data_IF_808158867035
#
_entry.id   IF_808158867035
#
_cell.length_a   1.000
_cell.length_b   1.000
_cell.length_c   1.000
_cell.angle_alpha   90.00
_cell.angle_beta   90.00
_cell.angle_gamma   90.00
#
_symmetry.space_group_name_H-M   'P 1'
#
loop_
_entity.id
_entity.type
_entity.pdbx_description
1 polymer ?
#
# COMPACT_ATOMS: atom_id res chain seq x y z
N UNK A 1 74.40 -11.98 34.58
CA UNK A 1 73.34 -11.31 35.09
C UNK A 1 72.41 -11.43 33.96
N UNK A 2 71.16 -12.15 33.63
CA UNK A 2 69.89 -12.06 32.95
C UNK A 2 69.00 -11.70 32.91
N UNK A 3 68.99 -10.02 31.83
CA UNK A 3 67.65 -9.38 32.22
C UNK A 3 66.64 -9.62 31.12
N UNK A 4 65.28 -10.14 32.01
CA UNK A 4 64.04 -10.28 31.14
C UNK A 4 63.32 -9.53 30.89
N UNK A 5 63.07 -9.55 29.26
CA UNK A 5 62.40 -8.10 29.02
C UNK A 5 61.04 -8.50 29.09
N UNK A 6 59.83 -8.20 29.87
CA UNK A 6 58.96 -8.06 29.84
C UNK A 6 58.10 -7.57 28.25
N UNK A 7 57.34 -8.45 27.80
CA UNK A 7 56.50 -7.74 26.69
C UNK A 7 55.23 -7.56 26.91
N UNK A 8 54.67 -6.83 27.35
CA UNK A 8 52.99 -6.50 27.66
C UNK A 8 52.41 -6.26 26.47
N UNK A 9 51.95 -7.70 25.98
CA UNK A 9 50.45 -7.06 24.63
C UNK A 9 49.23 -6.91 25.49
N UNK A 10 48.85 -5.88 24.93
CA UNK A 10 47.72 -4.67 25.34
C UNK A 10 46.61 -5.57 24.51
N UNK A 11 45.87 -6.48 24.88
CA UNK A 11 44.56 -6.99 24.19
C UNK A 11 43.55 -5.78 24.27
N UNK A 12 43.49 -4.90 23.29
CA UNK A 12 42.04 -4.09 22.79
C UNK A 12 41.11 -4.93 22.28
N UNK A 13 39.89 -5.12 23.43
CA UNK A 13 38.48 -5.41 23.23
C UNK A 13 37.82 -4.94 22.53
N UNK A 14 37.79 -5.03 21.04
CA UNK A 14 36.51 -4.12 20.53
C UNK A 14 35.58 -4.70 20.49
N UNK A 15 34.13 -3.99 21.27
CA UNK A 15 33.00 -4.30 21.36
C UNK A 15 32.20 -4.21 19.91
N UNK A 16 31.90 -4.41 19.36
CA UNK A 16 30.91 -4.48 17.99
C UNK A 16 29.40 -4.46 18.93
N UNK A 17 28.99 -3.25 18.81
CA UNK A 17 27.89 -2.67 19.08
C UNK A 17 27.00 -3.34 17.91
N UNK A 18 26.30 -4.25 18.14
CA UNK A 18 25.35 -4.69 17.14
C UNK A 18 24.05 -3.55 16.85
N UNK A 19 24.27 -2.82 16.36
CA UNK A 19 23.37 -1.53 16.37
C UNK A 19 21.64 -2.53 15.65
N UNK A 20 21.16 -3.24 16.06
CA UNK A 20 19.80 -3.74 15.61
C UNK A 20 18.67 -2.28 15.29
N UNK A 21 18.54 -1.82 14.23
CA UNK A 21 18.28 -0.81 13.36
C UNK A 21 16.77 -1.93 13.38
N UNK A 22 16.02 -1.12 14.59
CA UNK A 22 14.30 -1.37 14.55
C UNK A 22 13.53 -1.36 13.38
N UNK A 23 13.54 -1.87 12.26
CA UNK A 23 12.84 -1.97 11.09
C UNK A 23 11.50 -1.38 11.05
N UNK A 24 10.62 -0.26 10.82
CA UNK A 24 9.32 -0.14 11.26
C UNK A 24 8.79 -0.80 10.67
N UNK A 25 7.44 -1.50 11.33
CA UNK A 25 6.64 -2.44 11.11
C UNK A 25 5.42 -2.02 10.17
N UNK A 26 5.60 -2.17 8.81
CA UNK A 26 4.89 -1.60 7.65
C UNK A 26 3.61 -1.83 7.69
N UNK A 27 2.79 -3.19 8.49
CA UNK A 27 1.64 -3.57 8.69
C UNK A 27 1.61 -2.77 10.42
N UNK A 28 1.73 -1.68 10.98
CA UNK A 28 1.55 -0.53 11.83
C UNK A 28 0.21 -0.35 11.60
N UNK A 29 -0.21 -0.05 12.38
CA UNK A 29 -2.41 0.59 11.60
C UNK A 29 -1.57 1.49 11.16
N UNK A 30 -0.96 2.59 11.34
CA UNK A 30 -0.89 4.29 10.79
C UNK A 30 0.26 3.72 9.90
N UNK A 31 1.20 2.75 9.50
CA UNK A 31 1.71 2.44 8.67
C UNK A 31 1.37 2.52 7.23
N UNK A 32 0.06 1.10 7.24
CA UNK A 32 -0.86 0.51 6.85
C UNK A 32 -1.66 1.79 5.93
N UNK A 33 -2.12 2.36 6.73
CA UNK A 33 -3.19 3.27 6.78
C UNK A 33 -2.79 4.56 5.51
N UNK A 34 -1.45 4.95 5.96
CA UNK A 34 -0.64 5.86 5.08
C UNK A 34 -0.30 4.84 3.67
N UNK A 35 -0.24 4.08 3.71
CA UNK A 35 0.04 2.51 2.46
C UNK A 35 -0.89 3.01 2.06
N UNK A 36 -1.87 2.72 2.32
CA UNK A 36 -3.58 2.97 1.93
C UNK A 36 -3.74 3.88 1.14
N UNK A 37 -3.48 5.07 1.35
CA UNK A 37 -4.03 6.05 1.13
C UNK A 37 -3.16 6.64 0.16
N UNK A 38 -1.50 6.20 0.41
CA UNK A 38 -0.61 5.76 -0.96
C UNK A 38 -1.03 5.63 -2.45
N UNK A 39 -1.61 4.01 -2.18
CA UNK A 39 -2.17 3.40 -2.94
C UNK A 39 -3.35 3.64 -3.74
N UNK A 40 -4.44 4.24 -3.15
CA UNK A 40 -5.37 4.97 -3.39
C UNK A 40 -5.39 6.39 -4.51
N UNK A 41 -4.31 7.41 -3.80
CA UNK A 41 -3.98 8.69 -4.59
C UNK A 41 -2.76 7.87 -6.02
N UNK A 42 -2.18 7.07 -5.73
CA UNK A 42 -1.76 6.53 -7.62
C UNK A 42 -2.64 5.79 -8.50
N UNK A 43 -3.87 5.04 -7.76
CA UNK A 43 -5.15 4.61 -8.78
C UNK A 43 -5.33 6.37 -9.46
N UNK A 44 -5.64 7.43 -8.35
CA UNK A 44 -6.25 8.25 -9.32
C UNK A 44 -5.67 8.81 -10.34
N UNK A 45 -3.90 8.99 -9.84
CA UNK A 45 -3.29 9.83 -11.18
C UNK A 45 -2.60 8.61 -11.66
N UNK A 46 -2.70 7.62 -11.89
CA UNK A 46 -2.31 6.87 -12.87
C UNK A 46 -0.40 6.70 -12.52
N UNK A 47 -0.45 6.26 -11.42
CA UNK A 47 1.62 6.38 -10.68
C UNK A 47 1.39 4.86 -10.98
N UNK A 48 1.84 4.31 -12.06
CA UNK A 48 2.09 3.05 -12.57
C UNK A 48 3.43 2.92 -11.56
N UNK A 49 4.40 3.25 -11.43
CA UNK A 49 5.48 3.14 -10.74
C UNK A 49 5.43 3.00 -9.26
N UNK A 50 4.97 3.57 -8.38
CA UNK A 50 4.96 3.38 -7.35
C UNK A 50 3.74 2.25 -7.45
N UNK A 51 2.77 2.12 -8.40
CA UNK A 51 1.92 0.50 -8.57
C UNK A 51 2.58 -0.54 -8.85
N UNK A 52 3.23 -0.28 -9.27
CA UNK A 52 4.26 -1.90 -9.57
C UNK A 52 5.15 -2.37 -8.97
N UNK A 53 5.65 -1.11 -7.60
CA UNK A 53 6.09 -1.65 -6.59
C UNK A 53 5.53 -1.52 -5.36
N UNK A 54 4.30 -1.24 -5.63
CA UNK A 54 3.22 -1.85 -4.03
C UNK A 54 2.36 -3.27 -4.13
N UNK A 55 2.09 -3.55 -5.51
CA UNK A 55 1.09 -4.50 -5.86
C UNK A 55 2.39 -5.84 -5.84
N UNK A 56 1.79 -6.75 -5.05
CA UNK A 56 2.33 -8.33 -5.30
C UNK A 56 2.44 -9.05 -6.79
N UNK A 57 2.95 -9.71 -6.81
CA UNK A 57 3.30 -10.16 -8.60
C UNK A 57 1.61 -11.35 -8.35
N UNK A 58 1.06 -11.67 -7.45
CA UNK A 58 -0.08 -12.27 -7.01
C UNK A 58 -1.23 -11.73 -6.92
N UNK A 59 -1.16 -10.56 -7.32
CA UNK A 59 -1.83 -9.50 -6.89
C UNK A 59 -3.48 -9.52 -7.81
N UNK A 60 -4.61 -9.31 -7.00
CA UNK A 60 -6.14 -10.03 -8.00
C UNK A 60 -7.36 -8.55 -6.95
N UNK A 61 -7.71 -7.97 -8.17
CA UNK A 61 -8.77 -7.10 -7.82
C UNK A 61 -10.26 -7.81 -8.50
N UNK A 62 -10.87 -8.01 -7.01
CA UNK A 62 -12.32 -8.56 -7.75
C UNK A 62 -13.45 -7.44 -8.04
N UNK A 63 -13.68 -6.87 -8.98
CA UNK A 63 -14.34 -5.64 -8.96
C UNK A 63 -16.04 -6.04 -8.89
N UNK A 64 -16.90 -5.12 -8.47
CA UNK A 64 -18.32 -5.02 -8.03
C UNK A 64 -19.08 -6.39 -8.82
N UNK A 65 -19.53 -7.53 -7.89
CA UNK A 65 -20.55 -8.85 -8.13
C UNK A 65 -20.07 -9.18 -9.02
N UNK A 66 -18.22 -9.59 -8.81
CA UNK A 66 -17.40 -9.83 -9.82
C UNK A 66 -17.65 -9.88 -11.13
N UNK A 67 -18.13 -9.06 -11.55
CA UNK A 67 -18.03 -8.53 -13.50
C UNK A 67 -16.60 -8.44 -13.85
N UNK A 68 -15.79 -8.21 -12.82
CA UNK A 68 -14.51 -7.95 -13.45
C UNK A 68 -13.29 -8.85 -12.48
N UNK A 69 -12.00 -9.53 -13.13
CA UNK A 69 -11.05 -9.73 -12.16
C UNK A 69 -10.18 -8.98 -12.91
N UNK A 70 -9.00 -8.14 -11.91
CA UNK A 70 -8.23 -7.24 -13.06
C UNK A 70 -6.56 -8.02 -12.32
N UNK A 71 -5.66 -8.20 -12.77
CA UNK A 71 -4.97 -8.52 -12.18
C UNK A 71 -3.73 -7.25 -12.36
N UNK A 72 -2.02 -7.62 -11.96
CA UNK A 72 -1.21 -6.77 -11.56
C UNK A 72 -1.35 -5.95 -13.25
N UNK A 73 -1.03 -7.06 -14.31
CA UNK A 73 -0.46 -6.60 -15.36
C UNK A 73 -1.69 -5.74 -16.35
N UNK A 74 -2.61 -6.34 -15.98
CA UNK A 74 -4.38 -5.82 -16.68
C UNK A 74 -4.26 -4.11 -15.47
N UNK A 75 -3.85 -4.42 -14.38
CA UNK A 75 -4.47 -2.65 -13.73
C UNK A 75 -3.29 -1.51 -14.42
N UNK A 76 -2.05 -1.98 -14.57
CA UNK A 76 -0.61 -1.22 -15.23
C UNK A 76 -1.14 -0.52 -16.33
N UNK A 77 -1.64 -2.13 -17.44
CA UNK A 77 -1.80 -1.40 -18.51
C UNK A 77 -2.66 -0.58 -18.56
N UNK A 78 -3.86 -0.66 -18.27
CA UNK A 78 -5.05 0.20 -18.18
C UNK A 78 -4.74 1.36 -17.79
N UNK A 79 -3.83 1.75 -16.50
CA UNK A 79 -3.70 3.09 -15.88
C UNK A 79 -2.88 3.49 -17.22
N UNK A 80 -1.51 3.08 -17.88
CA UNK A 80 -1.07 3.63 -19.08
C UNK A 80 -1.90 4.33 -20.45
N UNK A 81 -3.07 4.19 -20.00
CA UNK A 81 -3.96 4.87 -21.26
C UNK A 81 -4.35 5.99 -20.77
N UNK A 82 -4.11 7.57 -21.64
CA UNK A 82 -5.30 8.51 -21.39
C UNK A 82 -6.54 7.72 -20.47
N UNK A 83 -6.79 8.82 -19.81
CA UNK A 83 -7.87 8.94 -19.38
C UNK A 83 -8.58 9.47 -18.89
N UNK A 84 -9.27 9.83 -18.20
CA UNK A 84 -9.74 11.04 -17.06
C UNK A 84 -9.50 10.87 -16.01
N UNK A 85 -8.58 12.37 -15.47
CA UNK A 85 -8.15 12.19 -13.90
C UNK A 85 -9.48 12.11 -12.93
N UNK A 86 -9.90 11.64 -12.02
CA UNK A 86 -10.61 11.71 -11.06
C UNK A 86 -10.64 12.77 -10.35
N UNK A 87 -11.68 13.61 -9.73
CA UNK A 87 -11.17 14.74 -8.97
C UNK A 87 -10.89 14.14 -7.62
N UNK A 88 -11.02 13.64 -7.16
CA UNK A 88 -11.07 12.77 -6.07
C UNK A 88 -10.93 10.92 -5.43
N UNK A 89 -10.02 10.65 -4.72
CA UNK A 89 -10.25 8.86 -4.43
C UNK A 89 -9.54 8.80 -3.25
N UNK A 90 -10.71 8.71 -2.00
CA UNK A 90 -10.07 8.40 -1.07
C UNK A 90 -10.86 7.33 -0.32
N UNK A 91 -10.07 6.86 0.93
CA UNK A 91 -10.79 5.45 1.65
C UNK A 91 -11.29 6.71 2.66
N UNK A 92 -12.46 5.80 3.73
CA UNK A 92 -12.93 6.04 4.89
C UNK A 92 -13.71 5.15 5.78
N UNK A 93 -13.77 5.56 7.00
CA UNK A 93 -14.41 4.16 7.86
C UNK A 93 -13.82 3.29 8.07
N UNK A 94 -12.06 3.22 7.75
CA UNK A 94 -11.73 2.35 7.72
C UNK A 94 -11.24 1.69 8.90
N UNK A 95 -11.51 -0.01 8.91
CA UNK A 95 -11.41 -1.48 9.94
C UNK A 95 -9.90 -2.04 9.78
N UNK A 96 -8.99 -1.96 10.82
CA UNK A 96 -8.16 -2.83 10.42
C UNK A 96 -8.34 -4.03 10.73
N UNK A 97 -7.61 -5.85 10.45
CA UNK A 97 -7.49 -7.00 10.72
C UNK A 97 -6.57 -7.85 10.42
N UNK A 98 -5.55 -7.80 11.62
CA UNK A 98 -3.89 -8.05 11.46
C UNK A 98 -3.80 -9.52 12.20
N UNK A 99 -3.53 -10.72 11.15
CA UNK A 99 -2.94 -11.61 11.74
C UNK A 99 -1.90 -12.20 11.06
N UNK A 100 -0.49 -12.05 11.94
CA UNK A 100 0.74 -12.47 11.84
C UNK A 100 1.22 -11.25 10.70
N UNK A 101 1.65 -11.77 9.61
CA UNK A 101 2.21 -10.98 8.60
C UNK A 101 1.27 -10.35 7.35
N UNK A 102 0.12 -10.53 8.13
CA UNK A 102 -1.24 -10.03 7.03
C UNK A 102 -1.61 -9.60 7.50
N UNK A 103 -2.68 -8.17 7.39
CA UNK A 103 -3.41 -7.01 7.32
C UNK A 103 -4.34 -7.01 6.04
N UNK A 104 -6.12 -6.89 7.09
CA UNK A 104 -6.48 -6.74 5.91
C UNK A 104 -7.45 -5.53 6.35
N UNK A 105 -7.51 -4.52 5.18
CA UNK A 105 -8.08 -3.47 5.63
C UNK A 105 -9.63 -3.40 5.12
N UNK A 106 -11.24 -2.78 5.69
CA UNK A 106 -12.02 -2.65 5.66
C UNK A 106 -12.90 -1.59 6.06
N UNK A 107 -13.51 -1.00 4.57
CA UNK A 107 -14.13 0.49 4.60
C UNK A 107 -14.74 1.22 3.57
N UNK A 108 -14.89 1.84 3.09
CA UNK A 108 -15.97 2.39 1.85
C UNK A 108 -14.54 3.76 1.09
N UNK A 109 -14.38 3.25 0.27
CA UNK A 109 -13.66 4.18 -0.82
C UNK A 109 -14.72 5.01 -1.81
N UNK A 110 -14.47 5.99 -1.85
CA UNK A 110 -15.33 7.12 -2.49
C UNK A 110 -14.47 7.96 -3.65
N UNK A 111 -15.13 7.53 -4.88
CA UNK A 111 -14.23 8.45 -6.30
C UNK A 111 -15.01 9.29 -6.56
N UNK A 112 -14.83 10.68 -6.51
CA UNK A 112 -15.13 11.60 -7.06
C UNK A 112 -15.07 12.05 -8.89
N UNK A 113 -15.83 11.53 -10.12
CA UNK A 113 -15.48 11.84 -11.18
C UNK A 113 -15.95 13.33 -11.85
N UNK A 114 -15.44 14.16 -12.60
CA UNK A 114 -16.04 15.20 -12.99
C UNK A 114 -17.27 14.72 -14.42
N UNK A 115 -18.16 15.89 -14.28
CA UNK A 115 -18.78 15.52 -15.17
C UNK A 115 -18.91 15.99 -16.59
N UNK A 116 -19.47 15.55 -17.68
CA UNK A 116 -18.91 16.47 -19.29
C UNK A 116 -18.54 17.80 -19.16
N UNK A 117 -19.59 19.04 -18.07
CA UNK A 117 -19.54 20.28 -17.87
C UNK A 117 -18.14 20.89 -17.42
N UNK A 118 -17.14 20.05 -16.59
CA UNK A 118 -15.82 20.38 -16.09
C UNK A 118 -16.36 20.80 -14.50
N UNK A 119 -17.43 21.45 -14.17
CA UNK A 119 -18.27 21.88 -13.29
C UNK A 119 -18.83 21.18 -11.99
N UNK A 120 -19.26 19.99 -12.38
CA UNK A 120 -20.23 19.34 -11.46
C UNK A 120 -19.16 18.31 -11.54
N UNK A 121 -19.49 17.10 -10.21
CA UNK A 121 -19.11 15.77 -9.83
C UNK A 121 -20.11 14.81 -9.77
N UNK A 122 -19.81 13.66 -9.87
CA UNK A 122 -20.67 12.57 -9.36
C UNK A 122 -19.49 11.93 -8.25
N UNK A 123 -20.29 11.16 -7.14
CA UNK A 123 -19.54 10.11 -6.71
C UNK A 123 -19.50 9.32 -6.28
N UNK A 124 -19.08 8.01 -6.56
CA UNK A 124 -19.15 6.77 -6.76
C UNK A 124 -18.96 6.40 -5.33
N UNK A 125 -19.64 5.41 -4.26
CA UNK A 125 -19.29 4.87 -2.99
C UNK A 125 -19.29 3.52 -3.26
N UNK A 126 -18.08 2.77 -2.89
CA UNK A 126 -17.46 1.49 -3.04
C UNK A 126 -17.17 1.17 -1.47
N UNK A 127 -17.65 -0.67 -0.91
CA UNK A 127 -17.28 -1.41 0.18
C UNK A 127 -15.75 -1.60 -0.65
N UNK A 128 -14.85 -1.61 0.65
CA UNK A 128 -13.80 -2.32 0.09
C UNK A 128 -13.42 -3.57 0.93
N UNK A 129 -12.79 -4.34 0.12
CA UNK A 129 -11.93 -5.06 1.19
C UNK A 129 -10.13 -5.17 0.52
N UNK A 130 -8.88 -4.87 1.31
CA UNK A 130 -7.73 -4.64 0.96
C UNK A 130 -6.91 -5.42 1.38
N UNK A 131 -6.02 -6.57 0.96
CA UNK A 131 -5.21 -7.46 2.06
C UNK A 131 -3.88 -7.09 2.26
N UNK A 132 -2.87 -6.55 2.82
CA UNK A 132 -1.98 -6.25 2.22
C UNK A 132 -0.77 -7.94 3.29
N UNK A 133 0.05 -7.76 2.68
CA UNK A 133 1.23 -9.09 3.21
C UNK A 133 2.48 -8.37 3.34
N UNK A 134 2.81 -8.31 4.54
CA UNK A 134 4.80 -8.32 4.42
C UNK A 134 5.31 -9.11 3.95
N UNK A 135 6.27 -8.92 2.97
CA UNK A 135 7.19 -9.58 2.07
C UNK A 135 8.41 -9.07 2.48
N UNK A 136 9.20 -9.93 3.29
CA UNK A 136 10.56 -9.19 4.17
C UNK A 136 10.50 -8.31 4.80
N UNK A 137 11.22 -6.85 4.47
CA UNK A 137 10.78 -5.49 5.05
C UNK A 137 10.04 -4.73 4.87
N UNK A 138 9.32 -4.57 3.38
CA UNK A 138 7.96 -4.26 2.30
C UNK A 138 6.76 -4.86 3.11
N UNK A 139 5.66 -3.99 2.64
CA UNK A 139 4.28 -4.38 2.71
C UNK A 139 3.89 -3.89 0.94
N UNK A 140 3.26 -5.12 0.45
CA UNK A 140 2.85 -5.55 -0.61
C UNK A 140 1.42 -5.37 -0.77
N UNK A 141 0.37 -4.81 -1.57
CA UNK A 141 -1.07 -5.09 -1.77
C UNK A 141 -1.28 -6.54 -2.43
N UNK A 142 -1.87 -7.58 -1.82
CA UNK A 142 -1.82 -8.90 -2.35
C UNK A 142 -3.55 -8.43 -2.98
N UNK A 143 -4.55 -8.04 -2.60
CA UNK A 143 -6.02 -8.41 -2.90
C UNK A 143 -7.09 -7.15 -2.52
N UNK A 144 -7.78 -7.37 -3.73
CA UNK A 144 -8.85 -5.77 -3.27
C UNK A 144 -9.91 -6.62 -4.17
N UNK A 145 -11.19 -6.59 -2.94
CA UNK A 145 -12.31 -6.93 -3.44
C UNK A 145 -13.33 -5.07 -3.08
N UNK A 146 -14.20 -4.65 -4.39
CA UNK A 146 -14.86 -3.55 -3.98
C UNK A 146 -16.09 -4.05 -4.46
N UNK A 147 -17.05 -3.43 -3.49
CA UNK A 147 -18.59 -3.55 -4.05
C UNK A 147 -19.12 -2.54 -3.83
N UNK A 148 -20.05 -2.00 -5.19
CA UNK A 148 -20.43 -0.58 -5.00
C UNK A 148 -22.12 -0.44 -4.21
N UNK A 149 -21.87 0.33 -3.48
CA UNK A 149 -22.92 0.99 -2.13
C UNK A 149 -24.18 2.09 -2.80
N UNK A 150 -23.40 3.05 -3.41
CA UNK A 150 -24.43 4.03 -4.03
C UNK A 150 -23.34 4.82 -4.97
N UNK A 151 -23.87 6.00 -5.55
CA UNK A 151 -23.53 6.96 -6.55
C UNK A 151 -24.61 7.57 -5.85
N UNK A 152 -23.74 9.31 -6.06
CA UNK A 152 -24.76 10.56 -6.28
C UNK A 152 -25.02 10.74 -7.43
N UNK A 153 -26.18 11.92 -7.76
CA UNK A 153 -26.39 12.15 -8.61
C UNK A 153 -25.39 13.63 -8.96
N UNK A 154 -24.98 14.07 -9.96
CA UNK A 154 -24.01 15.18 -10.69
C UNK A 154 -24.41 16.57 -9.37
N UNK A 155 -23.52 16.86 -8.71
CA UNK A 155 -22.95 17.95 -7.51
C UNK A 155 -22.50 19.29 -8.57
#
# INVERSE_FOLDING_TARGET
MRKHRAITMLLAAISWSCSSQLHADCLAPDAVLKLDATYEEALRIGDVKLLDSLLAPEYSWVHNLASLTEDKTGLLARLQKPGEIPKARRSHDIRSHRLGDTVVLQGLSSVEKWNPDGKTYRTSRYQFMRTYVRVGETCQLLGVQTMKVWSSDGQ
#
